data_IF_694106688825
#
_entry.id   IF_694106688825
#
_cell.length_a   1.000
_cell.length_b   1.000
_cell.length_c   1.000
_cell.angle_alpha   90.00
_cell.angle_beta   90.00
_cell.angle_gamma   90.00
#
_symmetry.space_group_name_H-M   'P 1'
#
loop_
_entity.id
_entity.type
_entity.pdbx_description
1 polymer ?
#
# COMPACT_ATOMS: atom_id res chain seq x y z
N UNK A 1 -10.95 -7.50 -11.80
CA UNK A 1 -11.17 -7.93 -10.26
C UNK A 1 -9.12 -7.62 -10.35
N UNK A 2 -8.92 -6.81 -9.29
CA UNK A 2 -7.31 -6.66 -9.17
C UNK A 2 -6.25 -7.85 -8.66
N UNK A 3 -5.64 -7.89 -8.48
CA UNK A 3 -4.64 -8.72 -8.34
C UNK A 3 -3.52 -8.32 -6.97
N UNK A 4 -3.73 -9.01 -6.16
CA UNK A 4 -3.06 -8.75 -4.98
C UNK A 4 -1.33 -9.30 -5.57
N UNK A 5 -0.64 -7.81 -5.01
CA UNK A 5 0.66 -7.88 -5.62
C UNK A 5 1.45 -7.47 -4.38
N UNK A 6 1.25 -7.02 -3.31
CA UNK A 6 1.79 -7.55 -1.57
C UNK A 6 0.37 -7.53 -0.56
N UNK A 7 1.39 -8.56 0.45
CA UNK A 7 0.15 -8.75 1.84
C UNK A 7 1.32 -9.24 2.60
N UNK A 8 2.11 -8.23 3.80
CA UNK A 8 2.86 -8.34 4.85
C UNK A 8 2.40 -7.01 5.78
N UNK A 9 3.25 -7.62 6.96
CA UNK A 9 3.29 -5.58 7.92
C UNK A 9 4.29 -5.60 7.23
N UNK A 10 4.83 -3.95 7.73
CA UNK A 10 5.85 -3.09 6.98
C UNK A 10 5.89 -2.71 6.03
N UNK A 11 7.17 -2.16 4.99
CA UNK A 11 7.20 -1.68 4.02
C UNK A 11 7.33 -3.01 2.50
N UNK A 12 6.52 -2.16 1.79
CA UNK A 12 6.59 -3.12 0.36
C UNK A 12 7.73 -3.15 -0.11
N UNK A 13 8.17 -4.26 -0.60
CA UNK A 13 9.54 -4.50 -1.60
C UNK A 13 9.60 -3.55 -2.62
N UNK A 14 10.96 -3.53 -3.40
CA UNK A 14 10.95 -2.65 -4.05
C UNK A 14 10.24 -3.15 -5.44
N UNK A 15 10.20 -4.42 -5.54
CA UNK A 15 9.52 -5.32 -6.72
C UNK A 15 7.76 -4.46 -6.72
N UNK A 16 7.01 -4.60 -5.62
CA UNK A 16 5.88 -3.54 -5.88
C UNK A 16 5.65 -2.46 -6.43
N UNK A 17 7.27 -1.63 -5.64
CA UNK A 17 7.13 -0.19 -6.65
C UNK A 17 6.96 -0.08 -7.72
N UNK A 18 8.50 -1.23 -8.65
CA UNK A 18 7.94 -1.30 -9.83
C UNK A 18 6.73 -2.16 -10.82
N UNK A 19 5.91 -2.71 -9.78
CA UNK A 19 4.98 -3.12 -10.74
C UNK A 19 3.45 -2.41 -10.88
N UNK A 20 3.84 -1.19 -9.46
CA UNK A 20 2.85 -0.04 -9.69
C UNK A 20 3.38 1.20 -10.56
N UNK A 21 4.85 1.12 -10.70
CA UNK A 21 5.34 2.67 -11.77
C UNK A 21 5.74 3.24 -11.03
N UNK A 22 6.01 3.19 -9.51
CA UNK A 22 6.22 4.11 -8.93
C UNK A 22 7.59 3.58 -8.28
N UNK A 23 8.82 5.04 -7.70
CA UNK A 23 9.87 4.85 -7.20
C UNK A 23 9.88 4.13 -5.84
N UNK A 24 10.70 3.74 -5.08
CA UNK A 24 10.63 2.83 -4.18
C UNK A 24 9.91 3.82 -2.67
N UNK A 25 10.48 5.62 -3.21
CA UNK A 25 10.33 6.61 -2.12
C UNK A 25 8.90 6.70 -1.95
N UNK A 26 8.34 7.19 -3.28
CA UNK A 26 6.73 7.27 -3.87
C UNK A 26 5.85 6.04 -2.82
N UNK A 27 6.18 4.95 -3.65
CA UNK A 27 5.29 4.21 -2.56
C UNK A 27 5.20 4.13 -0.92
N UNK A 28 6.60 4.24 -0.43
CA UNK A 28 7.29 4.79 0.60
C UNK A 28 6.17 5.74 1.64
N UNK A 29 6.59 6.72 1.16
CA UNK A 29 5.83 7.69 1.36
C UNK A 29 3.99 7.85 1.13
N UNK A 30 3.61 7.17 0.31
CA UNK A 30 2.56 6.82 -0.14
C UNK A 30 1.50 6.03 0.81
N UNK A 31 1.86 4.80 1.19
CA UNK A 31 2.09 4.08 2.36
C UNK A 31 1.45 4.55 3.42
N UNK A 32 2.73 5.32 4.08
CA UNK A 32 2.69 6.23 5.43
C UNK A 32 1.79 7.01 5.73
N UNK A 33 0.77 7.70 4.51
CA UNK A 33 -0.09 9.15 4.75
C UNK A 33 -0.80 7.85 4.49
N UNK A 34 -1.22 6.51 3.86
CA UNK A 34 -2.98 5.88 4.28
C UNK A 34 -2.92 5.09 5.18
N UNK A 35 -1.53 4.46 6.04
CA UNK A 35 -1.44 4.10 7.17
C UNK A 35 -1.96 5.55 8.30
N UNK A 36 -1.33 6.33 8.18
CA UNK A 36 -1.51 7.56 9.14
C UNK A 36 -3.06 8.07 9.01
N UNK A 37 -3.48 8.32 7.77
CA UNK A 37 -4.98 8.17 7.67
C UNK A 37 -5.95 6.96 8.28
N UNK A 38 -5.66 6.23 7.53
CA UNK A 38 -6.66 5.16 8.42
C UNK A 38 -6.21 4.73 10.32
N UNK A 39 -5.13 5.45 10.93
CA UNK A 39 -4.59 5.50 12.26
C UNK A 39 -4.17 4.18 11.98
N UNK A 40 -3.51 3.57 11.18
CA UNK A 40 -2.57 2.37 11.51
C UNK A 40 -1.26 2.25 11.91
N UNK A 41 -1.14 1.37 12.36
CA UNK A 41 0.47 0.99 13.13
C UNK A 41 1.19 0.99 11.56
N UNK A 42 2.57 1.45 11.95
CA UNK A 42 3.63 1.13 10.94
C UNK A 42 3.97 -0.79 11.13
N UNK A 43 3.72 -1.55 11.61
CA UNK A 43 3.64 -2.79 11.89
C UNK A 43 2.09 -3.79 11.47
N UNK A 44 1.66 -3.02 11.65
CA UNK A 44 -0.02 -3.26 11.02
C UNK A 44 0.35 -3.93 9.21
N UNK A 45 -1.00 -5.42 8.73
CA UNK A 45 -0.46 -5.84 8.21
C UNK A 45 -1.34 -5.15 6.72
N UNK A 46 -0.88 -4.81 5.64
CA UNK A 46 -1.67 -4.12 4.93
C UNK A 46 -1.81 -4.79 3.28
N UNK A 47 -2.62 -4.81 2.43
CA UNK A 47 -2.87 -5.48 1.04
C UNK A 47 -2.79 -4.59 0.21
N UNK A 48 -2.02 -4.74 -0.98
CA UNK A 48 -1.91 -3.54 -2.00
C UNK A 48 -2.06 -4.34 -3.14
N UNK A 49 -2.88 -3.70 -3.95
CA UNK A 49 -3.46 -4.09 -5.12
C UNK A 49 -3.12 -3.69 -6.63
N UNK A 50 -3.05 -4.07 -7.44
CA UNK A 50 -2.34 -4.04 -9.01
C UNK A 50 -3.06 -2.83 -9.65
N UNK A 51 -4.12 -2.06 -8.71
CA UNK A 51 -5.02 -1.04 -9.09
C UNK A 51 -4.49 0.19 -8.33
N UNK A 52 -3.59 -0.47 -7.51
CA UNK A 52 -2.71 0.53 -6.00
C UNK A 52 -3.98 0.78 -5.01
N UNK A 53 -4.74 -0.13 -5.00
CA UNK A 53 -6.09 0.31 -3.87
C UNK A 53 -4.82 -0.60 -2.88
N UNK A 54 -5.33 0.02 -1.18
CA UNK A 54 -4.86 -0.47 -0.24
C UNK A 54 -6.18 -0.80 0.52
N UNK A 55 -6.08 -1.97 1.22
CA UNK A 55 -6.65 -2.83 2.22
C UNK A 55 -6.12 -2.75 3.20
N UNK A 56 -6.79 -3.05 4.04
CA UNK A 56 -6.54 -3.37 5.43
C UNK A 56 -6.46 -4.94 5.57
N UNK A 57 -5.82 -5.51 7.23
CA UNK A 57 -6.44 -7.09 7.54
C UNK A 57 -7.94 -7.65 7.13
N UNK A 58 -8.64 -6.85 7.25
CA UNK A 58 -10.36 -6.65 7.02
C UNK A 58 -11.00 -7.19 5.69
N UNK A 59 -9.61 -6.65 4.72
CA UNK A 59 -10.32 -5.98 3.35
C UNK A 59 -10.81 -4.94 3.13
N UNK A 60 -11.16 -3.93 4.02
CA UNK A 60 -11.40 -2.85 4.18
C UNK A 60 -10.46 -1.91 2.98
N UNK A 61 -11.19 -1.05 2.01
CA UNK A 61 -10.34 -0.18 1.09
C UNK A 61 -10.14 0.98 2.47
N UNK A 62 -8.18 1.60 2.55
CA UNK A 62 -8.09 2.42 3.51
C UNK A 62 -7.65 3.51 2.46
N UNK A 63 -7.09 2.88 1.43
CA UNK A 63 -6.47 4.59 0.52
C UNK A 63 -6.22 4.05 -0.74
N UNK A 64 -5.87 4.53 -1.99
CA UNK A 64 -5.04 4.00 -2.93
C UNK A 64 -3.53 4.80 -3.27
N UNK A 65 -2.86 4.44 -3.75
CA UNK A 65 -1.19 4.54 -3.48
C UNK A 65 -0.52 6.00 -4.71
N UNK A 66 -1.69 5.93 -5.83
CA UNK A 66 -1.89 6.81 -6.87
C UNK A 66 -2.16 8.18 -6.25
N UNK A 67 -3.33 8.26 -5.30
CA UNK A 67 -3.83 10.02 -4.98
C UNK A 67 -2.76 10.67 -3.75
N UNK A 68 -1.45 9.69 -3.22
CA UNK A 68 -1.21 9.88 -2.43
C UNK A 68 0.72 10.24 -2.22
N UNK A 69 1.00 9.75 -3.79
CA UNK A 69 1.86 10.46 -4.47
C UNK A 69 2.28 11.52 -4.82
#
# INVERSE_FOLDING_TARGET
MPRRIWSNPGNPTAGVATQLGLSRQQLREAIHKIKRDAKLGATERITIWDDGTVTDESNVPIGNVYEKT
#
